data_IF_107731433213
#
_entry.id   IF_107731433213
#
_cell.length_a   1.000
_cell.length_b   1.000
_cell.length_c   1.000
_cell.angle_alpha   90.00
_cell.angle_beta   90.00
_cell.angle_gamma   90.00
#
_symmetry.space_group_name_H-M   'P 1'
#
loop_
_entity.id
_entity.type
_entity.pdbx_description
1 polymer ?
#
# COMPACT_ATOMS: atom_id res chain seq x y z
N UNK A 1 -8.74 -0.22 -34.88
CA UNK A 1 -10.45 -0.84 -34.93
C UNK A 1 -10.61 -0.22 -33.48
N UNK A 2 -11.70 0.17 -33.47
CA UNK A 2 -12.35 1.05 -32.17
C UNK A 2 -13.23 -0.23 -31.18
N UNK A 3 -13.18 -0.37 -30.06
CA UNK A 3 -13.78 -1.04 -29.52
C UNK A 3 -14.27 -0.20 -28.51
N UNK A 4 -15.84 -0.87 -27.73
CA UNK A 4 -16.91 -0.47 -27.09
C UNK A 4 -16.59 -1.02 -25.77
N UNK A 5 -16.31 -0.08 -24.72
CA UNK A 5 -15.88 -0.81 -23.46
C UNK A 5 -17.16 -0.20 -22.56
N UNK A 6 -18.10 -1.33 -21.92
CA UNK A 6 -18.88 -0.90 -20.71
C UNK A 6 -18.23 -1.42 -19.57
N UNK A 7 -18.79 -0.17 -18.79
CA UNK A 7 -18.01 -0.41 -17.41
C UNK A 7 -18.93 -0.58 -16.48
N UNK A 8 -18.24 -1.39 -15.66
CA UNK A 8 -18.91 -1.66 -14.25
C UNK A 8 -18.48 -0.93 -13.15
N UNK A 9 -19.74 -0.86 -11.93
CA UNK A 9 -19.80 0.39 -11.07
C UNK A 9 -18.42 0.23 -10.37
N UNK A 10 -17.78 -1.06 -9.97
CA UNK A 10 -16.85 -1.67 -9.35
C UNK A 10 -15.52 -0.89 -9.98
N UNK A 11 -15.48 -0.76 -11.00
CA UNK A 11 -14.22 -0.25 -11.58
C UNK A 11 -14.24 1.17 -11.40
N UNK A 12 -15.14 2.05 -11.24
CA UNK A 12 -15.49 3.36 -11.32
C UNK A 12 -15.55 3.77 -9.90
N UNK A 13 -15.35 2.94 -9.20
CA UNK A 13 -15.41 2.97 -7.50
C UNK A 13 -14.03 2.83 -6.89
N UNK A 14 -13.11 2.10 -7.50
CA UNK A 14 -11.69 1.77 -7.22
C UNK A 14 -11.43 2.53 -8.08
N UNK A 15 -11.45 3.15 -8.75
CA UNK A 15 -10.73 3.95 -10.15
C UNK A 15 -11.36 4.67 -10.77
N UNK A 16 -11.47 6.12 -10.19
CA UNK A 16 -12.44 7.22 -10.70
C UNK A 16 -11.94 7.98 -12.11
N UNK A 17 -10.42 7.68 -12.54
CA UNK A 17 -10.03 8.06 -13.93
C UNK A 17 -10.19 6.91 -14.69
N UNK A 18 -10.54 5.90 -14.01
CA UNK A 18 -10.70 4.95 -15.30
C UNK A 18 -11.28 5.11 -16.30
N UNK A 19 -12.37 6.33 -16.32
CA UNK A 19 -13.45 6.29 -17.22
C UNK A 19 -12.74 6.84 -18.79
N UNK A 20 -10.86 7.36 -18.42
CA UNK A 20 -10.15 7.85 -19.14
C UNK A 20 -9.09 6.67 -19.62
N UNK A 21 -8.87 5.68 -19.27
CA UNK A 21 -8.00 4.34 -19.45
C UNK A 21 -8.15 3.97 -20.59
N UNK A 22 -9.17 4.21 -21.45
CA UNK A 22 -9.49 3.26 -22.77
C UNK A 22 -9.08 4.25 -24.07
N UNK A 23 -8.20 4.86 -24.73
CA UNK A 23 -7.61 5.55 -25.52
C UNK A 23 -8.68 5.90 -26.44
N UNK A 24 -8.55 5.32 -27.85
CA UNK A 24 -9.44 6.20 -28.64
C UNK A 24 -10.91 5.56 -28.97
N UNK A 25 -10.94 4.59 -27.73
CA UNK A 25 -12.72 3.86 -27.85
C UNK A 25 -13.12 4.41 -27.03
N UNK A 26 -14.85 3.90 -27.55
CA UNK A 26 -16.00 4.37 -26.64
C UNK A 26 -15.93 3.65 -25.76
N UNK A 27 -16.62 4.76 -24.54
CA UNK A 27 -16.85 4.34 -23.13
C UNK A 27 -18.21 4.59 -22.74
N UNK A 28 -18.80 3.33 -22.27
CA UNK A 28 -20.30 3.11 -21.99
C UNK A 28 -20.24 2.66 -20.53
N UNK A 29 -21.01 4.19 -19.87
CA UNK A 29 -21.67 3.72 -18.56
C UNK A 29 -22.79 3.43 -18.62
N UNK A 30 -23.19 2.21 -17.83
CA UNK A 30 -24.59 1.76 -17.61
C UNK A 30 -25.68 2.61 -16.62
N UNK A 31 -27.10 3.35 -16.74
CA UNK A 31 -27.21 3.90 -15.97
C UNK A 31 -27.85 3.84 -14.76
N UNK A 32 -27.40 2.49 -14.32
CA UNK A 32 -27.48 1.76 -13.27
C UNK A 32 -26.43 1.68 -12.47
N UNK A 33 -24.96 1.37 -13.48
CA UNK A 33 -23.84 2.39 -12.76
C UNK A 33 -24.20 3.76 -11.49
N UNK A 34 -24.69 4.82 -12.55
CA UNK A 34 -24.74 6.00 -11.84
C UNK A 34 -26.09 6.05 -10.42
N UNK A 35 -27.15 5.00 -10.60
CA UNK A 35 -27.86 4.65 -9.39
C UNK A 35 -26.85 4.22 -8.02
N UNK A 36 -25.73 2.93 -8.44
CA UNK A 36 -25.21 2.65 -7.43
C UNK A 36 -24.28 3.85 -7.06
N UNK A 37 -23.28 4.30 -7.78
CA UNK A 37 -22.26 5.56 -7.64
C UNK A 37 -23.45 6.96 -6.54
N UNK A 38 -24.81 7.08 -6.90
CA UNK A 38 -25.17 8.00 -5.88
C UNK A 38 -25.28 7.12 -4.63
N UNK A 39 -25.75 5.84 -4.59
CA UNK A 39 -25.97 5.29 -3.10
C UNK A 39 -24.91 5.35 -2.28
N UNK A 40 -23.37 5.13 -2.56
CA UNK A 40 -22.13 4.62 -2.44
C UNK A 40 -21.73 6.06 -1.90
N UNK A 41 -21.95 7.37 -2.52
CA UNK A 41 -21.55 8.55 -1.83
C UNK A 41 -21.83 8.95 -0.41
N UNK A 42 -22.76 8.43 0.00
CA UNK A 42 -22.83 8.27 1.47
C UNK A 42 -21.73 8.26 2.34
N UNK A 43 -21.07 7.31 1.95
CA UNK A 43 -19.94 6.60 3.03
C UNK A 43 -18.57 7.22 3.05
N UNK A 44 -18.42 7.42 3.99
CA UNK A 44 -17.43 8.12 4.49
C UNK A 44 -15.81 7.41 4.23
N UNK A 45 -15.82 6.10 3.48
CA UNK A 45 -14.24 5.88 2.81
C UNK A 45 -14.15 6.18 1.81
N UNK A 46 -13.25 5.09 0.93
CA UNK A 46 -12.43 5.71 -0.19
C UNK A 46 -13.85 5.48 -1.39
N UNK A 47 -14.22 4.49 -0.84
CA UNK A 47 -15.45 4.38 -1.93
C UNK A 47 -16.30 5.23 -2.04
N UNK A 48 -16.46 6.02 -0.97
CA UNK A 48 -17.81 7.09 -0.98
C UNK A 48 -17.11 8.02 -1.31
N UNK A 49 -15.50 8.42 -1.14
CA UNK A 49 -14.89 9.33 -2.02
C UNK A 49 -14.76 9.59 -3.28
N UNK A 50 -14.63 7.67 -3.97
CA UNK A 50 -14.50 7.79 -5.32
C UNK A 50 -15.83 7.49 -5.83
N UNK A 51 -16.79 7.88 -5.38
CA UNK A 51 -18.08 7.80 -5.69
C UNK A 51 -18.22 8.93 -5.51
N UNK A 52 -18.05 10.19 -4.72
CA UNK A 52 -18.30 11.64 -5.28
C UNK A 52 -17.11 12.49 -6.38
N UNK A 53 -15.88 11.45 -6.52
CA UNK A 53 -15.09 12.13 -7.14
C UNK A 53 -15.38 11.80 -8.94
N UNK A 54 -16.32 10.38 -8.92
CA UNK A 54 -16.61 10.25 -10.48
C UNK A 54 -17.95 10.83 -10.77
N UNK A 55 -18.78 11.12 -9.98
CA UNK A 55 -20.14 12.29 -10.10
C UNK A 55 -19.41 13.78 -10.10
N UNK A 56 -18.20 13.90 -9.94
CA UNK A 56 -17.96 15.86 -10.31
C UNK A 56 -17.26 15.33 -12.09
N UNK A 57 -16.70 14.40 -12.29
CA UNK A 57 -15.63 13.98 -13.74
C UNK A 57 -17.06 14.18 -14.06
N UNK A 58 -18.11 13.13 -14.20
CA UNK A 58 -19.43 12.97 -15.02
C UNK A 58 -20.49 14.89 -14.84
N UNK A 59 -20.47 14.95 -14.28
CA UNK A 59 -20.88 16.51 -14.16
C UNK A 59 -20.11 17.56 -14.78
N UNK A 60 -18.36 17.55 -15.03
CA UNK A 60 -17.90 18.41 -15.64
C UNK A 60 -18.23 17.91 -17.16
N UNK A 61 -17.85 16.72 -17.30
CA UNK A 61 -17.66 15.93 -18.80
C UNK A 61 -19.51 16.83 -19.49
N UNK A 62 -20.40 16.79 -18.55
CA UNK A 62 -21.67 16.93 -19.27
C UNK A 62 -21.69 18.63 -19.64
N UNK A 63 -20.93 19.62 -19.29
CA UNK A 63 -20.85 20.84 -19.40
C UNK A 63 -20.32 21.22 -21.42
N UNK A 64 -19.06 19.84 -21.79
CA UNK A 64 -18.93 19.93 -22.82
C UNK A 64 -19.46 19.37 -23.53
N UNK A 65 -20.87 18.59 -23.41
CA UNK A 65 -21.93 18.07 -24.74
C UNK A 65 -22.80 17.39 -23.58
N UNK A 66 -23.98 16.59 -24.31
CA UNK A 66 -24.78 15.31 -23.69
C UNK A 66 -24.44 14.36 -23.31
N UNK A 67 -24.35 13.70 -22.38
CA UNK A 67 -23.84 12.30 -22.29
C UNK A 67 -24.35 11.00 -22.51
N UNK A 68 -25.68 11.07 -22.77
CA UNK A 68 -26.62 10.09 -23.64
C UNK A 68 -26.10 10.36 -25.07
N UNK A 69 -25.66 10.84 -25.64
CA UNK A 69 -25.45 11.40 -26.86
C UNK A 69 -23.73 11.16 -27.18
N UNK A 70 -23.26 10.95 -25.78
CA UNK A 70 -22.06 11.21 -25.83
C UNK A 70 -20.71 12.26 -25.93
N UNK A 71 -19.82 12.13 -24.73
CA UNK A 71 -19.21 12.95 -24.70
C UNK A 71 -17.59 12.51 -25.17
N UNK A 72 -17.03 13.67 -26.25
CA UNK A 72 -15.68 13.48 -26.77
C UNK A 72 -14.11 13.65 -25.40
N UNK A 73 -13.72 12.57 -25.48
CA UNK A 73 -12.62 13.11 -24.24
C UNK A 73 -11.11 12.93 -24.81
N UNK A 74 -10.79 14.13 -23.78
CA UNK A 74 -9.58 14.95 -24.47
C UNK A 74 -8.57 13.75 -24.69
N UNK A 75 -8.31 12.79 -24.98
CA UNK A 75 -7.12 11.95 -25.32
C UNK A 75 -7.31 10.84 -26.33
N UNK A 76 -8.83 11.51 -26.70
CA UNK A 76 -9.44 10.66 -28.11
C UNK A 76 -10.44 9.38 -27.32
N UNK A 77 -11.86 9.49 -27.63
CA UNK A 77 -12.39 8.29 -27.30
C UNK A 77 -13.84 9.66 -26.90
N UNK A 78 -14.70 8.68 -26.56
CA UNK A 78 -16.14 9.32 -25.98
C UNK A 78 -16.77 7.96 -24.96
N UNK A 79 -17.18 9.18 -24.38
CA UNK A 79 -18.04 8.56 -23.22
C UNK A 79 -19.07 8.78 -23.43
N UNK A 80 -20.38 7.85 -23.11
CA UNK A 80 -21.69 7.56 -22.86
C UNK A 80 -22.17 6.98 -22.40
N UNK A 81 -22.89 7.67 -21.52
CA UNK A 81 -24.23 7.47 -20.24
C UNK A 81 -25.15 6.47 -21.07
N UNK A 82 -25.29 5.32 -20.65
CA UNK A 82 -26.71 4.02 -21.68
C UNK A 82 -27.76 4.51 -20.41
N UNK A 83 -28.86 4.83 -21.41
CA UNK A 83 -30.33 5.13 -20.54
C UNK A 83 -31.25 4.38 -20.96
N UNK A 84 -31.19 3.49 -21.90
CA UNK A 84 -32.91 3.11 -22.79
C UNK A 84 -31.83 1.87 -23.39
N UNK A 85 -31.33 1.04 -23.14
CA UNK A 85 -31.51 -0.35 -23.80
C UNK A 85 -32.08 -1.57 -22.98
N UNK A 86 -33.14 -1.39 -23.65
CA UNK A 86 -34.45 -1.98 -22.95
C UNK A 86 -34.77 -3.56 -23.29
N UNK A 87 -33.85 -4.01 -23.75
CA UNK A 87 -34.31 -5.81 -24.13
C UNK A 87 -33.76 -6.31 -22.81
N UNK A 88 -34.57 -6.60 -21.86
CA UNK A 88 -34.42 -7.41 -20.88
C UNK A 88 -34.56 -8.87 -20.94
N UNK A 89 -35.34 -8.81 -21.92
CA UNK A 89 -35.73 -10.72 -22.30
C UNK A 89 -35.00 -11.64 -22.49
N UNK A 90 -34.00 -11.29 -22.63
CA UNK A 90 -32.63 -12.55 -22.80
C UNK A 90 -32.32 -13.04 -21.47
N UNK A 91 -31.51 -12.13 -20.79
CA UNK A 91 -30.67 -12.03 -19.71
C UNK A 91 -31.74 -12.33 -18.14
N UNK A 92 -32.67 -11.33 -18.39
CA UNK A 92 -33.86 -12.12 -17.02
C UNK A 92 -33.96 -13.86 -17.95
N UNK A 93 -34.33 -14.46 -18.76
CA UNK A 93 -34.82 -15.63 -19.54
C UNK A 93 -33.57 -16.68 -18.51
N UNK A 94 -32.62 -16.15 -19.25
CA UNK A 94 -31.09 -16.60 -18.37
C UNK A 94 -31.03 -16.70 -16.47
N UNK A 95 -31.18 -15.63 -15.91
CA UNK A 95 -30.91 -15.43 -14.65
C UNK A 95 -31.79 -15.16 -13.77
N UNK A 96 -33.33 -15.25 -14.33
CA UNK A 96 -34.31 -15.04 -13.02
C UNK A 96 -34.13 -13.69 -12.62
N UNK A 97 -33.27 -13.43 -11.57
CA UNK A 97 -33.67 -11.85 -10.72
C UNK A 97 -32.85 -10.50 -11.61
N UNK A 98 -33.77 -9.87 -11.47
CA UNK A 98 -33.20 -8.46 -11.53
C UNK A 98 -32.10 -7.78 -10.67
N UNK A 99 -30.61 -8.13 -10.89
CA UNK A 99 -29.84 -7.29 -9.89
C UNK A 99 -29.03 -6.28 -11.01
N UNK A 100 -28.56 -5.74 -10.20
CA UNK A 100 -27.55 -4.75 -10.93
C UNK A 100 -26.92 -5.20 -12.01
N UNK A 101 -26.17 -6.08 -11.37
CA UNK A 101 -24.81 -6.81 -12.47
C UNK A 101 -25.43 -7.47 -13.71
N UNK A 102 -26.75 -7.68 -13.65
CA UNK A 102 -27.71 -8.51 -14.80
C UNK A 102 -27.98 -7.23 -15.71
N UNK A 103 -28.37 -6.10 -15.28
CA UNK A 103 -28.90 -4.77 -15.55
C UNK A 103 -27.28 -4.29 -16.30
N UNK A 104 -26.37 -4.23 -15.57
CA UNK A 104 -24.75 -3.89 -16.27
C UNK A 104 -24.55 -4.74 -17.91
N UNK A 105 -24.82 -6.42 -17.89
CA UNK A 105 -24.40 -7.33 -18.88
C UNK A 105 -25.50 -7.13 -19.56
N UNK A 106 -27.05 -6.97 -19.37
CA UNK A 106 -28.06 -6.75 -20.59
C UNK A 106 -27.44 -5.27 -21.39
N UNK A 107 -26.72 -3.78 -20.68
CA UNK A 107 -26.02 -3.25 -22.03
C UNK A 107 -25.30 -3.76 -22.72
N UNK A 108 -24.00 -4.52 -21.98
CA UNK A 108 -23.08 -5.08 -22.82
C UNK A 108 -23.34 -6.38 -24.05
N UNK A 109 -24.62 -7.27 -23.38
CA UNK A 109 -25.21 -7.69 -24.66
C UNK A 109 -25.84 -7.38 -25.65
N UNK A 110 -26.70 -6.23 -25.10
CA UNK A 110 -27.67 -5.48 -26.63
C UNK A 110 -26.47 -4.83 -27.76
N UNK A 111 -25.55 -4.01 -27.17
CA UNK A 111 -24.51 -3.30 -27.83
C UNK A 111 -24.17 -4.55 -28.75
N UNK A 112 -23.30 -5.89 -28.36
CA UNK A 112 -22.96 -6.89 -29.05
C UNK A 112 -23.83 -7.81 -30.01
N UNK A 113 -25.03 -7.29 -29.65
CA UNK A 113 -25.90 -7.39 -31.00
C UNK A 113 -26.28 -6.72 -31.94
N UNK A 114 -26.24 -5.62 -31.30
CA UNK A 114 -26.23 -4.50 -32.87
C UNK A 114 -25.26 -4.10 -33.14
N UNK A 115 -24.09 -4.32 -33.08
CA UNK A 115 -22.57 -4.34 -33.59
C UNK A 115 -22.83 -5.72 -34.50
N UNK A 116 -23.17 -6.87 -33.99
CA UNK A 116 -23.09 -8.34 -34.51
C UNK A 116 -24.16 -8.04 -36.29
N UNK A 117 -24.77 -7.04 -36.26
CA UNK A 117 -25.77 -6.77 -37.71
C UNK A 117 -24.90 -6.03 -38.40
N UNK A 118 -23.70 -4.97 -38.12
CA UNK A 118 -23.35 -4.53 -39.18
C UNK A 118 -22.45 -4.98 -39.88
N UNK A 119 -21.86 -4.03 -41.00
CA UNK A 119 -21.04 -4.62 -41.91
C UNK A 119 -19.41 -4.55 -41.55
N UNK A 120 -19.26 -3.26 -40.53
CA UNK A 120 -18.10 -3.70 -39.47
C UNK A 120 -18.48 -3.74 -38.38
N UNK A 121 -18.34 -4.87 -37.93
CA UNK A 121 -18.58 -4.97 -36.76
C UNK A 121 -17.28 -4.88 -35.35
N UNK A 122 -17.96 -3.55 -34.54
CA UNK A 122 -16.97 -3.40 -32.95
C UNK A 122 -16.98 -3.95 -32.05
N UNK A 123 -16.08 -4.43 -31.36
CA UNK A 123 -15.87 -5.68 -30.54
C UNK A 123 -16.21 -4.62 -29.23
N UNK A 124 -17.43 -5.67 -28.30
CA UNK A 124 -17.40 -4.99 -27.06
C UNK A 124 -17.17 -6.26 -25.97
N UNK A 125 -16.61 -4.97 -25.12
CA UNK A 125 -15.88 -5.44 -23.92
C UNK A 125 -16.39 -5.60 -22.61
N UNK A 126 -17.06 -5.88 -21.54
CA UNK A 126 -17.34 -5.22 -20.47
C UNK A 126 -16.32 -5.53 -19.33
N UNK A 127 -15.72 -4.50 -18.92
CA UNK A 127 -14.45 -4.63 -17.56
C UNK A 127 -15.12 -4.49 -16.52
N UNK A 128 -15.19 -5.05 -16.04
CA UNK A 128 -15.21 -5.57 -14.17
C UNK A 128 -13.93 -6.23 -13.56
N UNK A 129 -14.00 -5.78 -12.33
CA UNK A 129 -13.33 -6.26 -11.41
C UNK A 129 -14.00 -7.78 -10.52
N UNK A 130 -15.33 -7.74 -10.69
CA UNK A 130 -15.96 -8.99 -9.71
C UNK A 130 -15.62 -10.21 -11.27
N UNK A 131 -14.85 -11.71 -10.30
CA UNK A 131 -14.59 -12.71 -11.12
C UNK A 131 -16.37 -13.07 -11.51
N UNK A 132 -17.53 -13.25 -10.65
CA UNK A 132 -18.44 -13.73 -11.27
C UNK A 132 -19.33 -12.91 -12.24
N UNK A 133 -19.25 -11.38 -12.09
CA UNK A 133 -19.47 -10.99 -13.50
C UNK A 133 -18.73 -11.52 -14.64
N UNK A 134 -17.91 -11.24 -14.60
CA UNK A 134 -16.68 -11.81 -15.97
C UNK A 134 -16.95 -13.15 -16.31
N UNK A 135 -17.46 -13.84 -15.46
CA UNK A 135 -17.49 -15.66 -15.67
C UNK A 135 -19.41 -15.39 -16.69
N UNK A 136 -20.31 -14.49 -15.70
CA UNK A 136 -21.61 -14.26 -16.19
C UNK A 136 -21.61 -13.90 -17.52
N UNK A 137 -20.57 -12.84 -18.31
CA UNK A 137 -20.18 -11.97 -19.66
C UNK A 137 -19.68 -12.97 -20.16
N UNK A 138 -18.95 -13.90 -20.03
CA UNK A 138 -18.32 -15.02 -20.95
C UNK A 138 -19.54 -16.05 -21.38
N UNK A 139 -20.21 -16.45 -20.37
CA UNK A 139 -21.68 -17.55 -20.58
C UNK A 139 -22.78 -16.85 -21.56
N UNK A 140 -22.37 -15.38 -21.44
CA UNK A 140 -23.26 -14.39 -22.49
C UNK A 140 -22.88 -13.95 -23.78
N UNK A 141 -21.28 -15.00 -24.39
CA UNK A 141 -20.55 -14.39 -25.18
C UNK A 141 -20.05 -13.07 -25.45
N UNK A 142 -20.37 -12.22 -24.26
CA UNK A 142 -19.53 -11.16 -23.77
C UNK A 142 -18.01 -11.22 -23.82
N UNK A 143 -17.07 -10.86 -24.78
CA UNK A 143 -15.91 -10.89 -23.90
C UNK A 143 -15.38 -9.87 -22.90
N UNK A 144 -14.99 -10.24 -21.55
CA UNK A 144 -14.83 -9.49 -20.24
C UNK A 144 -13.17 -9.66 -20.22
N UNK A 145 -12.78 -8.07 -19.49
CA UNK A 145 -11.38 -8.02 -19.40
C UNK A 145 -11.62 -7.16 -17.34
N UNK A 146 -10.78 -7.86 -17.07
CA UNK A 146 -9.93 -7.54 -15.71
C UNK A 146 -9.93 -5.68 -16.05
N UNK A 147 -10.09 -5.22 -14.92
CA UNK A 147 -9.91 -3.77 -14.60
C UNK A 147 -7.89 -3.36 -13.94
N UNK A 148 -7.35 -4.04 -14.93
CA UNK A 148 -5.96 -3.41 -14.56
C UNK A 148 -5.41 -1.79 -15.09
N UNK A 149 -5.80 -1.19 -14.07
CA UNK A 149 -5.39 0.17 -14.00
C UNK A 149 -3.93 -0.14 -14.08
N UNK A 150 -2.82 0.69 -14.67
CA UNK A 150 -1.22 1.24 -14.57
C UNK A 150 -1.09 0.57 -13.05
N UNK A 151 -0.93 -0.41 -12.89
CA UNK A 151 -0.73 -1.14 -11.56
C UNK A 151 0.92 -1.06 -11.71
N UNK A 152 1.56 0.26 -11.33
CA UNK A 152 2.47 -0.74 -10.18
C UNK A 152 3.16 -2.07 -10.12
N UNK A 153 3.94 -2.32 -10.85
CA UNK A 153 4.06 -3.79 -12.04
C UNK A 153 4.10 -4.71 -11.15
N UNK A 154 3.36 -6.13 -11.73
CA UNK A 154 3.58 -7.24 -11.05
C UNK A 154 3.54 -7.35 -9.70
N UNK A 155 2.69 -7.48 -9.01
CA UNK A 155 2.67 -7.80 -7.65
C UNK A 155 3.01 -9.38 -7.12
N UNK A 156 3.21 -10.02 -8.19
CA UNK A 156 3.58 -11.15 -7.60
C UNK A 156 5.37 -10.84 -6.45
N UNK A 157 5.90 -10.00 -6.73
CA UNK A 157 7.19 -9.57 -5.97
C UNK A 157 6.62 -8.59 -5.74
N UNK A 158 6.68 -7.73 -4.73
CA UNK A 158 6.59 -6.39 -3.88
C UNK A 158 8.20 -6.14 -3.48
N UNK A 159 8.42 -5.00 -3.97
CA UNK A 159 9.70 -5.04 -4.05
C UNK A 159 10.31 -4.85 -2.52
N UNK A 160 11.17 -5.59 -2.46
CA UNK A 160 11.87 -5.79 -0.69
C UNK A 160 12.84 -5.64 -0.27
N UNK A 161 13.28 -4.48 -0.84
CA UNK A 161 14.14 -3.31 -0.40
C UNK A 161 15.52 -3.92 -0.59
N UNK A 162 16.21 -5.03 -0.45
CA UNK A 162 17.27 -5.87 -0.98
C UNK A 162 17.21 -6.94 -2.04
N UNK A 163 18.79 -7.04 -2.14
CA UNK A 163 18.62 -8.38 -3.34
C UNK A 163 20.13 -9.47 -3.38
N UNK A 164 19.84 -10.53 -3.64
CA UNK A 164 21.27 -11.02 -3.67
C UNK A 164 21.80 -10.90 -5.08
N UNK A 165 23.21 -10.35 -5.27
CA UNK A 165 24.07 -10.46 -6.77
C UNK A 165 24.91 -12.00 -6.45
N UNK A 166 24.61 -12.35 -7.33
CA UNK A 166 26.42 -13.32 -7.71
C UNK A 166 27.70 -12.62 -8.06
N UNK A 167 28.29 -12.25 -7.46
CA UNK A 167 29.55 -11.65 -8.33
C UNK A 167 31.08 -12.39 -8.31
N UNK A 168 31.73 -12.11 -9.07
CA UNK A 168 33.19 -13.21 -8.77
C UNK A 168 33.96 -12.65 -8.12
N UNK A 169 34.74 -13.17 -6.99
CA UNK A 169 35.68 -12.66 -5.71
C UNK A 169 36.39 -11.39 -5.33
N UNK A 170 36.65 -11.48 -7.04
CA UNK A 170 37.65 -10.17 -7.37
C UNK A 170 37.07 -8.70 -6.91
N UNK A 171 35.87 -8.64 -6.75
CA UNK A 171 34.60 -7.05 -6.77
C UNK A 171 34.63 -6.82 -5.08
N UNK A 172 34.31 -8.77 -4.68
CA UNK A 172 34.21 -8.39 -2.77
C UNK A 172 35.70 -8.07 -2.28
N UNK A 173 36.92 -8.56 -3.01
CA UNK A 173 37.89 -8.18 -2.55
C UNK A 173 38.30 -6.67 -2.48
N UNK A 174 37.88 -6.28 -3.70
CA UNK A 174 38.05 -4.90 -3.95
C UNK A 174 37.20 -4.17 -2.99
N UNK A 175 35.85 -4.42 -2.59
CA UNK A 175 35.34 -3.64 -2.29
C UNK A 175 36.04 -3.60 -0.29
N UNK A 176 36.19 -4.98 0.21
CA UNK A 176 36.81 -4.95 1.61
C UNK A 176 38.09 -4.09 1.39
N UNK A 177 38.63 -3.58 0.45
CA UNK A 177 40.07 -3.05 0.19
C UNK A 177 39.66 -1.23 0.17
N UNK A 178 38.67 -1.04 -0.68
CA UNK A 178 38.28 0.47 -0.85
C UNK A 178 36.83 0.93 -0.05
N UNK A 179 36.14 -0.22 0.48
CA UNK A 179 35.09 0.75 1.36
C UNK A 179 34.14 1.26 0.59
N UNK A 180 34.14 0.53 -0.39
CA UNK A 180 32.74 0.86 -1.78
C UNK A 180 33.21 0.28 -2.95
N UNK A 181 31.86 0.28 -4.20
CA UNK A 181 32.20 -0.35 -5.15
C UNK A 181 31.36 0.77 -6.02
N UNK A 182 31.30 1.03 -6.94
CA UNK A 182 30.53 1.68 -8.21
C UNK A 182 30.11 0.84 -8.62
N UNK A 183 28.43 1.37 -8.63
CA UNK A 183 27.06 0.48 -9.32
C UNK A 183 27.59 -0.10 -10.78
N UNK A 184 28.29 0.71 -11.95
CA UNK A 184 28.15 0.49 -12.76
C UNK A 184 29.05 -0.64 -12.91
N UNK A 185 30.05 -0.94 -11.88
CA UNK A 185 30.74 -2.69 -12.19
C UNK A 185 30.15 -4.05 -11.62
N UNK A 186 29.15 -3.45 -11.19
CA UNK A 186 27.75 -4.95 -11.62
C UNK A 186 27.53 -5.46 -12.83
N UNK A 187 27.80 -4.39 -13.86
CA UNK A 187 26.84 -4.56 -15.24
C UNK A 187 25.52 -5.12 -15.00
N UNK A 188 24.48 -4.49 -14.40
CA UNK A 188 23.58 -4.83 -14.08
C UNK A 188 22.42 -4.49 -15.20
N UNK A 189 21.59 -5.29 -16.16
CA UNK A 189 20.11 -4.87 -16.62
C UNK A 189 19.51 -4.38 -16.13
N UNK A 190 19.14 -4.03 -14.91
CA UNK A 190 18.23 -2.96 -14.19
C UNK A 190 18.57 -2.30 -13.28
N UNK A 191 17.93 -1.26 -13.05
CA UNK A 191 18.82 -0.14 -12.13
C UNK A 191 18.05 -0.73 -10.34
N UNK A 192 19.44 -0.06 -9.92
CA UNK A 192 19.09 -0.26 -8.71
C UNK A 192 19.13 1.02 -7.42
N UNK A 193 18.07 0.97 -6.23
CA UNK A 193 16.86 1.69 -5.68
C UNK A 193 17.94 2.41 -5.06
N UNK A 194 17.86 3.84 -4.57
CA UNK A 194 18.30 4.76 -3.49
C UNK A 194 18.31 3.50 -2.34
N UNK A 195 19.25 3.47 -1.15
CA UNK A 195 19.51 2.86 0.36
C UNK A 195 18.63 1.52 -0.20
N UNK A 196 18.47 1.04 -1.18
CA UNK A 196 18.34 -0.68 -1.40
C UNK A 196 19.93 -1.41 -0.81
N UNK A 197 19.32 -2.93 -0.40
CA UNK A 197 20.59 -3.31 0.39
C UNK A 197 21.01 -4.58 -0.57
N UNK A 198 22.12 -4.84 -0.71
CA UNK A 198 22.66 -5.67 -1.80
C UNK A 198 23.95 -6.46 -1.03
N UNK A 199 23.17 -7.97 -1.29
CA UNK A 199 23.93 -8.52 -0.52
C UNK A 199 25.20 -9.68 -1.79
N UNK A 200 26.15 -9.35 -1.53
CA UNK A 200 27.21 -9.83 -2.75
C UNK A 200 27.44 -11.41 -2.37
N UNK A 201 27.21 -12.43 -3.23
CA UNK A 201 27.84 -13.50 -2.66
C UNK A 201 28.52 -14.14 -4.00
N UNK A 202 29.89 -14.97 -3.40
CA UNK A 202 30.42 -15.75 -4.72
C UNK A 202 29.81 -16.57 -5.62
N UNK A 203 29.81 -16.39 -6.94
CA UNK A 203 29.53 -17.06 -7.84
C UNK A 203 30.47 -18.39 -7.62
N UNK A 204 31.55 -18.13 -7.56
CA UNK A 204 32.83 -19.67 -7.57
C UNK A 204 32.84 -20.81 -6.41
N UNK A 205 32.15 -20.33 -5.57
CA UNK A 205 31.99 -21.08 -4.61
C UNK A 205 32.98 -21.06 -3.43
N UNK A 206 33.46 -19.59 -3.56
CA UNK A 206 34.57 -19.98 -1.77
C UNK A 206 34.13 -19.55 -0.88
N UNK A 207 32.82 -19.27 -0.70
CA UNK A 207 32.31 -18.60 0.98
C UNK A 207 32.35 -17.17 1.17
N UNK A 208 32.88 -16.65 0.04
CA UNK A 208 32.90 -14.90 0.74
C UNK A 208 31.69 -14.37 0.20
N UNK A 209 31.07 -13.20 0.85
CA UNK A 209 30.30 -12.31 0.57
C UNK A 209 29.97 -11.44 1.52
N UNK A 210 29.55 -10.55 0.67
CA UNK A 210 29.51 -8.69 1.46
C UNK A 210 27.81 -8.57 1.73
N UNK A 211 27.36 -7.62 3.17
CA UNK A 211 26.48 -6.48 3.08
C UNK A 211 26.37 -5.19 2.78
N UNK A 212 25.64 -4.61 1.49
CA UNK A 212 26.36 -3.18 1.80
C UNK A 212 24.98 -2.47 1.42
N UNK A 213 24.65 -1.16 1.02
CA UNK A 213 23.59 -0.64 0.86
C UNK A 213 24.25 0.11 -0.39
N UNK A 214 22.94 0.69 -1.67
CA UNK A 214 23.06 1.76 -2.10
C UNK A 214 23.05 3.10 -1.66
N UNK A 215 24.00 3.87 -2.30
CA UNK A 215 23.88 5.24 -1.47
C UNK A 215 22.83 5.97 -2.14
N UNK A 216 22.51 6.89 -1.29
CA UNK A 216 21.15 8.11 -1.47
C UNK A 216 20.94 8.44 -3.23
N UNK A 217 22.37 8.45 -4.23
CA UNK A 217 21.92 8.93 -5.25
C UNK A 217 22.09 7.90 -6.27
N UNK A 218 22.22 6.59 -6.02
CA UNK A 218 21.94 5.72 -6.63
C UNK A 218 23.65 5.20 -7.55
N UNK A 219 24.45 5.76 -7.07
CA UNK A 219 25.61 5.68 -7.58
C UNK A 219 26.32 4.56 -7.25
N UNK A 220 26.61 4.25 -5.81
CA UNK A 220 28.03 3.49 -5.02
C UNK A 220 27.19 2.39 -4.37
N UNK A 221 27.62 1.48 -3.98
CA UNK A 221 27.63 0.47 -2.76
C UNK A 221 28.79 0.74 -1.74
N UNK A 222 28.10 0.99 -0.58
CA UNK A 222 28.71 1.43 0.85
C UNK A 222 28.56 0.50 1.51
N UNK A 223 29.30 0.06 2.79
CA UNK A 223 29.16 -0.16 3.69
C UNK A 223 28.14 0.42 4.51
N UNK A 224 27.36 -0.83 5.30
CA UNK A 224 26.67 -0.70 6.71
C UNK A 224 27.31 0.31 7.85
N UNK A 225 26.80 1.44 8.05
CA UNK A 225 27.35 1.94 9.16
C UNK A 225 26.91 1.69 10.54
N UNK A 226 26.43 1.08 10.96
CA UNK A 226 25.74 0.44 11.84
C UNK A 226 26.75 -1.01 11.99
N UNK A 227 27.37 -0.86 13.45
CA UNK A 227 27.98 -2.05 14.03
C UNK A 227 27.38 -3.09 14.06
N UNK A 228 27.34 -4.21 15.17
CA UNK A 228 26.17 -5.45 16.00
C UNK A 228 26.30 -4.80 17.72
N UNK A 229 26.26 -3.59 17.27
CA UNK A 229 25.96 -2.75 18.77
C UNK A 229 24.57 -2.96 19.57
N UNK A 230 23.98 -3.12 20.47
CA UNK A 230 22.75 -3.39 20.70
C UNK A 230 22.26 -2.01 20.93
N UNK A 231 21.00 -1.80 20.03
CA UNK A 231 20.27 -0.35 19.95
C UNK A 231 19.51 -0.61 21.07
N UNK A 232 19.36 0.27 22.59
CA UNK A 232 18.32 0.20 23.69
C UNK A 232 18.49 -1.65 24.15
N UNK A 233 19.43 -1.74 24.42
CA UNK A 233 19.32 -3.25 24.61
C UNK A 233 18.76 -4.01 23.56
N UNK A 234 18.16 -4.01 21.84
CA UNK A 234 17.93 -4.79 21.14
C UNK A 234 19.03 -5.14 19.89
N UNK A 235 19.77 -6.26 20.14
CA UNK A 235 20.87 -6.79 18.99
C UNK A 235 19.65 -7.24 18.01
N UNK A 236 20.37 -6.84 16.86
CA UNK A 236 19.63 -7.53 15.28
C UNK A 236 19.92 -9.28 15.12
N UNK A 237 19.37 -9.71 15.04
CA UNK A 237 19.04 -11.18 14.94
C UNK A 237 19.67 -12.27 13.55
N UNK A 238 18.86 -11.42 12.14
CA UNK A 238 19.03 -11.50 11.32
C UNK A 238 20.00 -10.10 10.17
N UNK A 239 20.48 -10.58 8.81
CA UNK A 239 20.91 -9.52 8.12
C UNK A 239 19.56 -8.52 8.00
N UNK A 240 18.25 -8.79 7.98
CA UNK A 240 17.22 -8.01 7.59
C UNK A 240 17.35 -6.97 8.43
N UNK A 241 16.74 -7.60 9.84
CA UNK A 241 16.61 -6.74 11.08
C UNK A 241 17.99 -5.73 11.01
N UNK A 242 19.04 -6.29 10.93
CA UNK A 242 20.41 -5.09 10.68
C UNK A 242 20.44 -4.15 9.85
N UNK A 243 19.40 -4.49 8.30
CA UNK A 243 19.25 -3.97 7.68
C UNK A 243 18.26 -2.28 8.08
N UNK A 244 17.53 -3.06 8.66
CA UNK A 244 15.98 -1.98 9.68
C UNK A 244 16.66 -1.27 10.12
N UNK A 245 17.64 -1.57 11.24
CA UNK A 245 18.30 -0.66 11.68
C UNK A 245 19.31 0.22 11.88
N UNK A 246 19.57 -0.20 10.28
CA UNK A 246 20.48 0.91 9.40
C UNK A 246 19.70 1.68 8.84
N UNK A 247 18.70 1.51 8.32
CA UNK A 247 17.72 2.72 7.74
C UNK A 247 16.83 3.95 8.86
N UNK A 248 16.51 2.96 9.81
CA UNK A 248 15.71 3.58 11.02
C UNK A 248 16.99 4.44 11.65
N UNK A 249 18.16 4.67 11.96
CA UNK A 249 19.21 5.16 12.47
C UNK A 249 19.82 6.01 11.57
N UNK A 250 19.65 6.50 10.51
CA UNK A 250 19.98 7.00 9.69
C UNK A 250 19.32 8.57 9.18
N UNK A 251 19.80 9.38 9.90
CA UNK A 251 19.02 10.83 9.99
C UNK A 251 18.98 10.98 8.90
N UNK A 252 20.08 10.98 7.54
CA UNK A 252 19.35 11.07 5.96
C UNK A 252 18.65 10.86 5.14
N UNK A 253 17.48 9.97 5.92
CA UNK A 253 16.39 9.48 5.61
C UNK A 253 15.43 9.40 6.54
N UNK A 254 14.15 10.44 5.94
CA UNK A 254 13.22 11.04 6.67
C UNK A 254 11.99 10.20 6.56
N UNK A 255 12.42 8.91 5.73
CA UNK A 255 11.13 8.19 5.55
C UNK A 255 11.23 7.01 5.51
N UNK A 256 10.76 5.85 6.08
CA UNK A 256 11.41 4.48 6.46
C UNK A 256 10.06 3.75 6.16
N UNK A 257 10.17 2.45 5.40
CA UNK A 257 8.90 1.39 5.29
C UNK A 257 9.34 0.42 5.65
N UNK A 258 8.69 -0.39 6.47
CA UNK A 258 9.44 -1.65 6.84
C UNK A 258 7.98 -2.65 6.50
N UNK A 259 8.13 -3.68 5.85
CA UNK A 259 6.72 -4.63 6.04
C UNK A 259 7.28 -5.81 5.91
N UNK A 260 6.57 -7.00 6.47
CA UNK A 260 6.79 -8.40 6.84
C UNK A 260 6.13 -9.17 7.57
N UNK A 261 5.85 -10.44 7.96
CA UNK A 261 4.88 -11.16 8.47
C UNK A 261 5.28 -10.70 9.95
N UNK A 262 3.91 -11.43 10.60
CA UNK A 262 3.78 -10.36 12.14
C UNK A 262 4.84 -11.76 13.09
N UNK A 263 5.65 -10.97 13.89
CA UNK A 263 7.01 -11.34 14.60
C UNK A 263 7.93 -11.40 13.84
N UNK A 264 8.32 -10.78 13.08
CA UNK A 264 9.59 -10.17 12.66
C UNK A 264 10.42 -9.56 13.21
N UNK A 265 9.81 -8.52 14.12
CA UNK A 265 10.34 -7.63 14.82
C UNK A 265 10.04 -6.19 14.70
N UNK A 266 9.82 -5.91 13.42
CA UNK A 266 9.64 -4.83 13.58
C UNK A 266 9.12 -3.36 14.20
N UNK A 267 7.94 -4.27 14.81
CA UNK A 267 7.73 -2.89 16.16
C UNK A 267 8.66 -2.72 17.03
N UNK A 268 9.34 -3.63 17.68
CA UNK A 268 10.43 -4.11 19.02
C UNK A 268 11.67 -2.92 17.89
N UNK A 269 12.01 -3.20 17.17
CA UNK A 269 13.06 -2.62 16.27
C UNK A 269 13.10 -1.20 16.12
N UNK A 270 11.98 -0.42 15.69
CA UNK A 270 11.62 0.67 15.66
C UNK A 270 11.15 1.52 16.82
N UNK A 271 10.55 0.67 18.14
CA UNK A 271 10.78 0.89 19.20
C UNK A 271 12.02 1.47 20.14
N UNK A 272 12.94 0.68 19.60
CA UNK A 272 14.33 0.56 20.40
C UNK A 272 14.95 1.90 19.88
N UNK A 273 15.27 1.95 18.43
CA UNK A 273 15.92 3.14 17.31
C UNK A 273 14.91 4.25 17.88
N UNK A 274 13.57 4.48 18.06
CA UNK A 274 13.05 5.87 18.29
C UNK A 274 13.78 6.38 19.78
N UNK A 275 13.89 5.22 20.54
CA UNK A 275 13.87 5.65 21.75
C UNK A 275 15.15 6.14 21.97
N UNK A 276 16.43 4.97 21.86
CA UNK A 276 17.45 5.54 21.25
C UNK A 276 17.70 6.76 20.71
N UNK A 277 17.02 7.42 19.36
CA UNK A 277 16.88 8.52 18.87
C UNK A 277 16.40 10.06 19.57
N UNK A 278 15.71 9.69 21.09
CA UNK A 278 14.91 10.63 21.42
C UNK A 278 15.85 10.86 23.10
N UNK A 279 15.96 9.78 23.82
CA UNK A 279 16.08 9.75 24.87
C UNK A 279 17.53 9.87 25.21
N UNK A 280 18.23 8.90 24.47
CA UNK A 280 19.73 9.23 24.28
C UNK A 280 20.35 9.58 23.50
N UNK A 281 20.45 10.04 22.59
CA UNK A 281 20.77 11.15 21.41
C UNK A 281 20.36 12.51 21.47
N UNK A 282 18.84 12.22 22.10
CA UNK A 282 18.39 13.80 21.65
C UNK A 282 17.80 14.34 20.44
N UNK A 283 18.23 13.74 19.40
CA UNK A 283 18.24 14.08 17.76
C UNK A 283 16.85 14.39 17.60
N UNK A 284 15.39 13.92 18.04
CA UNK A 284 14.20 13.90 17.88
C UNK A 284 13.59 14.79 19.46
N UNK A 285 12.66 15.51 19.34
CA UNK A 285 12.43 16.22 20.88
C UNK A 285 11.07 14.93 21.02
N UNK A 286 9.95 14.05 20.50
CA UNK A 286 9.43 13.36 20.76
C UNK A 286 9.40 12.04 20.06
N UNK A 287 8.92 10.56 20.77
CA UNK A 287 8.91 9.83 20.12
C UNK A 287 7.19 10.21 19.82
N UNK A 288 6.59 9.63 18.80
CA UNK A 288 5.13 9.16 18.61
C UNK A 288 5.12 7.97 18.35
N UNK A 289 4.35 7.43 18.39
CA UNK A 289 3.58 6.06 17.95
C UNK A 289 2.05 6.01 18.20
N UNK A 290 1.54 5.79 16.66
CA UNK A 290 0.17 5.90 16.36
C UNK A 290 -0.12 4.83 15.76
N UNK A 291 -1.09 4.28 16.06
CA UNK A 291 -1.73 3.02 15.19
C UNK A 291 -3.15 3.16 14.92
N UNK A 292 -3.72 2.78 13.38
CA UNK A 292 -5.00 3.03 12.74
C UNK A 292 -6.14 2.15 14.11
N UNK A 293 -7.29 2.25 14.09
CA UNK A 293 -7.92 1.60 14.65
C UNK A 293 -9.04 1.49 14.21
N UNK A 294 -8.92 -0.04 13.41
CA UNK A 294 -9.88 -0.60 12.36
C UNK A 294 -10.76 -1.40 13.32
N UNK A 295 -12.32 -0.98 13.09
CA UNK A 295 -13.05 -1.40 14.41
C UNK A 295 -13.52 -2.82 13.84
N UNK A 296 -13.33 -3.85 14.56
CA UNK A 296 -14.34 -4.97 13.96
C UNK A 296 -15.43 -5.01 14.91
N UNK A 297 -16.41 -4.91 13.85
CA UNK A 297 -17.91 -4.21 14.56
C UNK A 297 -18.94 -3.27 14.50
N UNK A 298 -19.29 -3.39 16.04
CA UNK A 298 -20.11 -2.23 16.56
C UNK A 298 -19.03 -0.71 16.79
N UNK A 299 -19.18 0.45 16.26
CA UNK A 299 -19.03 1.61 16.22
C UNK A 299 -18.22 1.80 17.90
N UNK A 300 -17.01 2.26 18.35
CA UNK A 300 -16.19 2.65 19.44
C UNK A 300 -16.89 3.95 20.46
N UNK A 301 -17.86 4.47 19.62
CA UNK A 301 -18.73 5.75 20.08
C UNK A 301 -19.91 5.04 21.20
N UNK A 302 -19.91 3.31 21.28
CA UNK A 302 -20.82 2.81 22.07
C UNK A 302 -20.72 1.89 23.40
N UNK A 303 -19.23 2.09 23.31
CA UNK A 303 -18.55 1.47 24.40
C UNK A 303 -18.40 2.29 25.90
N UNK A 304 -18.78 1.69 26.75
CA UNK A 304 -18.82 2.58 28.19
C UNK A 304 -16.96 2.73 28.48
N UNK A 305 -17.10 3.92 29.50
CA UNK A 305 -15.53 4.09 29.80
C UNK A 305 -14.99 5.65 28.99
N UNK A 306 -13.73 5.84 29.56
CA UNK A 306 -13.02 7.47 29.24
C UNK A 306 -12.37 6.80 27.73
N UNK A 307 -12.13 7.68 27.04
CA UNK A 307 -11.29 7.50 25.42
C UNK A 307 -10.54 6.56 25.59
N UNK A 308 -9.33 6.67 26.46
CA UNK A 308 -7.85 6.01 26.45
C UNK A 308 -8.16 4.75 26.93
N UNK A 309 -9.56 5.03 27.64
CA UNK A 309 -9.66 3.60 28.48
C UNK A 309 -10.29 2.10 27.12
N UNK A 310 -11.28 2.97 26.05
CA UNK A 310 -11.25 2.68 25.02
C UNK A 310 -10.53 1.89 24.27
N UNK A 311 -9.70 2.80 23.45
CA UNK A 311 -8.70 2.69 23.02
C UNK A 311 -7.25 1.69 23.46
N UNK A 312 -7.39 1.60 24.64
CA UNK A 312 -6.33 0.78 25.26
C UNK A 312 -5.98 -1.02 25.06
N UNK A 313 -6.80 -1.54 24.42
CA UNK A 313 -6.75 -3.09 23.89
C UNK A 313 -6.04 -2.69 22.55
N UNK A 314 -6.62 -2.00 21.93
CA UNK A 314 -5.92 -1.64 20.25
C UNK A 314 -4.43 -1.30 20.45
N UNK A 315 -3.87 -0.45 21.38
CA UNK A 315 -2.59 0.14 21.58
C UNK A 315 -1.76 -1.18 22.14
N UNK A 316 -2.40 -1.79 22.65
CA UNK A 316 -1.76 -3.29 24.20
C UNK A 316 -0.27 -3.58 23.56
N UNK A 317 -0.42 -3.94 22.28
CA UNK A 317 0.66 -4.50 21.29
C UNK A 317 1.95 -3.30 21.68
N UNK A 318 2.03 -2.45 21.57
CA UNK A 318 2.49 -1.30 21.33
C UNK A 318 2.99 -1.25 23.20
N UNK A 319 2.51 -1.10 23.76
CA UNK A 319 2.97 -0.81 25.54
C UNK A 319 3.70 -2.13 26.04
N UNK A 320 3.12 -3.59 25.31
CA UNK A 320 3.92 -5.00 25.71
C UNK A 320 5.15 -5.08 25.33
N UNK A 321 5.42 -4.36 24.49
CA UNK A 321 6.98 -4.14 23.63
C UNK A 321 7.76 -3.01 24.44
N UNK A 322 6.78 -1.97 24.69
CA UNK A 322 7.50 -0.97 25.64
C UNK A 322 7.82 -1.44 27.20
N UNK A 323 7.01 -2.49 27.79
CA UNK A 323 7.82 -2.74 28.39
C UNK A 323 8.41 -3.62 28.63
N UNK A 324 8.69 -4.73 27.95
CA UNK A 324 9.68 -5.37 27.57
C UNK A 324 10.84 -4.60 27.51
N UNK A 325 11.23 -3.22 26.85
CA UNK A 325 11.95 -2.63 26.41
C UNK A 325 12.85 -1.59 28.13
N UNK A 326 11.74 -1.11 28.63
CA UNK A 326 11.92 -0.56 30.29
C UNK A 326 11.97 -1.74 31.22
N UNK A 327 12.51 -3.02 31.04
CA UNK A 327 12.23 -4.65 32.04
C UNK A 327 11.43 -4.04 33.19
N UNK A 328 9.97 -3.81 32.83
CA UNK A 328 9.18 -3.71 33.64
C UNK A 328 8.35 -5.08 33.89
N UNK A 329 8.50 -5.06 35.28
CA UNK A 329 7.69 -6.53 35.43
C UNK A 329 6.40 -6.26 35.94
N UNK A 330 5.77 -5.34 36.23
CA UNK A 330 4.56 -5.30 36.71
C UNK A 330 3.17 -4.38 36.01
N UNK A 331 2.62 -4.53 35.36
CA UNK A 331 1.32 -3.73 35.01
C UNK A 331 0.56 -2.22 35.08
N UNK A 332 0.86 -1.36 34.71
CA UNK A 332 0.85 -0.24 35.22
C UNK A 332 2.24 0.79 35.25
N UNK A 333 3.14 0.47 35.48
CA UNK A 333 4.65 1.22 35.73
C UNK A 333 4.78 1.46 34.37
N UNK A 334 4.68 1.46 33.34
CA UNK A 334 5.13 1.68 32.28
C UNK A 334 4.55 3.32 31.87
N UNK A 335 2.97 3.02 32.17
CA UNK A 335 2.19 4.32 31.87
C UNK A 335 2.84 5.27 33.33
N UNK A 336 3.38 4.95 34.11
CA UNK A 336 4.03 6.22 35.13
C UNK A 336 5.15 6.41 34.91
N UNK A 337 5.89 5.35 34.04
CA UNK A 337 7.40 6.19 33.65
C UNK A 337 7.15 6.34 31.94
N UNK A 338 6.28 6.72 31.34
CA UNK A 338 5.67 7.63 30.24
C UNK A 338 5.29 8.74 30.52
N UNK A 339 4.51 9.04 31.62
CA UNK A 339 4.16 10.31 32.01
C UNK A 339 5.19 10.82 32.62
N UNK A 340 5.67 10.61 33.13
CA UNK A 340 7.56 11.34 33.71
C UNK A 340 8.34 11.58 32.71
N UNK A 341 8.78 10.91 31.50
CA UNK A 341 9.44 11.10 30.40
C UNK A 341 8.70 12.50 29.65
N UNK A 342 7.21 12.28 29.10
CA UNK A 342 6.57 13.29 28.23
C UNK A 342 6.68 12.97 26.87
N UNK A 343 8.58 12.78 26.60
CA UNK A 343 9.02 12.67 25.21
C UNK A 343 8.23 11.75 24.80
N UNK A 344 7.69 10.54 25.23
CA UNK A 344 7.17 9.47 24.61
C UNK A 344 5.62 9.71 24.29
N UNK A 345 5.13 9.40 23.42
CA UNK A 345 3.26 9.22 23.34
C UNK A 345 3.20 8.34 22.01
N UNK A 346 1.69 7.70 22.72
CA UNK A 346 1.10 6.50 21.99
C UNK A 346 -0.43 6.82 21.89
N UNK A 347 -0.76 7.09 20.58
CA UNK A 347 -2.10 7.49 20.50
C UNK A 347 -2.64 6.75 19.31
N UNK A 348 -4.33 6.76 18.93
CA UNK A 348 -4.86 6.80 17.88
C UNK A 348 -4.57 7.12 16.78
N UNK A 349 -4.09 6.61 15.64
CA UNK A 349 -3.91 7.80 14.27
C UNK A 349 -4.98 8.87 14.06
N UNK A 350 -6.29 8.62 14.48
CA UNK A 350 -7.34 9.99 14.47
C UNK A 350 -6.70 10.89 14.91
N UNK A 351 -6.12 11.14 15.73
CA UNK A 351 -5.43 12.43 16.94
C UNK A 351 -4.15 13.28 16.36
N UNK A 352 -3.71 12.58 14.85
CA UNK A 352 -2.17 13.11 14.51
C UNK A 352 -3.29 13.97 13.16
N UNK A 353 -4.61 13.67 13.05
CA UNK A 353 -4.98 14.34 11.75
C UNK A 353 -5.44 15.78 12.16
N UNK A 354 -4.73 17.01 11.07
CA UNK A 354 -4.70 18.37 11.48
C UNK A 354 -3.99 19.07 12.10
N UNK A 355 -2.70 18.47 12.74
CA UNK A 355 -1.34 18.75 12.97
C UNK A 355 -0.62 18.93 12.16
N UNK A 356 0.64 19.76 12.60
CA UNK A 356 1.82 19.96 12.20
C UNK A 356 2.98 19.52 13.24
N UNK A 357 3.62 18.51 13.18
CA UNK A 357 4.63 17.23 14.08
C UNK A 357 6.11 17.73 13.26
N UNK A 358 6.65 19.11 13.80
CA UNK A 358 8.10 19.29 14.03
C UNK A 358 9.01 18.54 14.54
N UNK A 359 10.73 17.98 14.54
CA UNK A 359 11.33 17.45 15.14
C UNK A 359 10.71 16.47 15.87
N UNK A 360 9.81 15.19 15.55
CA UNK A 360 9.80 14.38 15.90
C UNK A 360 10.35 12.47 15.50
N UNK A 361 10.61 11.32 15.90
CA UNK A 361 10.38 10.39 15.87
C UNK A 361 9.09 9.64 15.53
N UNK A 362 8.27 9.27 14.25
CA UNK A 362 7.64 9.08 14.11
C UNK A 362 6.74 7.76 13.46
N UNK A 363 6.54 6.69 14.69
CA UNK A 363 6.02 5.18 13.61
C UNK A 363 4.69 5.50 13.70
N UNK A 364 4.07 4.40 12.72
CA UNK A 364 2.96 3.92 12.22
C UNK A 364 2.85 2.85 12.07
N UNK A 365 2.52 1.96 13.30
CA UNK A 365 2.34 1.22 12.86
C UNK A 365 0.46 0.14 12.66
N UNK A 366 0.86 -0.79 11.86
CA UNK A 366 -0.42 -1.28 11.17
C UNK A 366 -0.72 -0.17 9.74
N UNK A 367 0.34 0.18 8.67
CA UNK A 367 0.20 0.97 8.14
C UNK A 367 -0.32 0.44 6.83
N UNK A 368 -0.99 -0.89 6.90
CA UNK A 368 -1.37 -1.54 5.61
C UNK A 368 -2.85 -1.28 5.76
N UNK A 369 -3.56 -1.29 7.01
CA UNK A 369 -4.93 -0.40 7.13
C UNK A 369 -5.32 0.95 6.81
N UNK A 370 -4.23 1.69 6.33
CA UNK A 370 -4.42 2.46 5.82
C UNK A 370 -4.89 2.66 4.50
N UNK A 371 -5.63 3.94 3.83
CA UNK A 371 -5.52 4.41 2.50
C UNK A 371 -4.53 5.07 2.24
N UNK A 372 -4.50 4.79 0.98
CA UNK A 372 -3.31 5.79 -0.26
C UNK A 372 -3.41 7.30 0.18
N UNK A 373 -4.60 7.66 0.41
CA UNK A 373 -5.04 9.21 1.03
C UNK A 373 -4.48 9.37 2.38
N UNK A 374 -4.94 8.53 3.19
CA UNK A 374 -3.94 8.64 4.57
C UNK A 374 -3.08 8.90 4.49
N UNK A 375 -2.36 7.73 3.84
CA UNK A 375 -0.58 7.82 4.15
C UNK A 375 -0.27 9.18 3.38
N UNK A 376 -0.44 9.06 2.40
CA UNK A 376 -0.24 10.77 2.03
C UNK A 376 -0.94 11.82 2.70
N UNK A 377 -1.70 11.95 3.67
CA UNK A 377 -1.83 13.08 4.76
C UNK A 377 -1.15 13.19 5.50
N UNK A 378 -0.41 11.97 6.04
CA UNK A 378 -0.06 11.91 7.10
C UNK A 378 1.89 12.38 6.63
N UNK A 379 2.28 11.60 5.72
CA UNK A 379 3.54 12.07 4.95
C UNK A 379 3.86 13.27 4.41
N UNK A 380 2.56 13.82 4.22
CA UNK A 380 2.92 15.40 3.91
C UNK A 380 2.56 16.48 5.34
N UNK A 381 2.83 15.84 6.16
CA UNK A 381 2.64 16.67 7.89
C UNK A 381 3.39 16.61 8.38
N UNK A 382 4.55 15.50 7.96
CA UNK A 382 5.89 15.45 8.78
C UNK A 382 6.74 16.94 8.71
N UNK A 383 6.93 17.57 9.47
CA UNK A 383 7.49 19.24 9.58
C UNK A 383 9.17 18.51 9.70
N UNK A 384 9.69 19.40 9.66
CA UNK A 384 11.11 19.66 9.02
C UNK A 384 11.99 18.97 10.18
N UNK A 385 12.92 18.57 10.05
CA UNK A 385 13.43 17.99 11.10
C UNK A 385 12.82 16.72 11.36
N UNK A 386 11.86 15.90 11.10
CA UNK A 386 10.74 14.89 11.62
C UNK A 386 11.45 13.71 10.59
N UNK A 387 11.25 12.52 10.97
CA UNK A 387 11.23 11.23 10.78
C UNK A 387 10.09 10.16 11.05
N UNK A 388 9.21 9.61 9.55
CA UNK A 388 8.42 9.06 9.73
C UNK A 388 8.96 7.19 9.50
N UNK A 389 8.24 6.55 9.97
CA UNK A 389 8.18 5.52 10.19
C UNK A 389 7.14 4.69 9.78
N UNK A 390 6.89 4.02 8.33
CA UNK A 390 5.50 3.10 8.24
C UNK A 390 5.92 1.84 8.23
N UNK A 391 4.81 1.08 8.88
CA UNK A 391 5.09 -0.44 9.03
C UNK A 391 4.09 -1.08 8.88
N UNK A 392 4.29 -2.15 8.93
CA UNK A 392 2.80 -3.53 8.67
C UNK A 392 3.31 -4.68 8.26
N UNK A 393 2.15 -5.14 7.85
CA UNK A 393 1.88 -6.77 7.03
C UNK A 393 1.01 -6.77 5.91
N UNK A 394 2.00 -6.25 4.63
CA UNK A 394 0.81 -6.07 3.62
C UNK A 394 -0.17 -7.67 3.02
N UNK A 395 0.19 -8.52 4.20
CA UNK A 395 -0.72 -9.88 3.46
C UNK A 395 -1.49 -10.10 5.02
N UNK A 396 -1.63 -8.55 6.01
CA UNK A 396 -2.90 -8.95 7.28
C UNK A 396 -3.69 -7.76 7.29
N UNK A 397 -4.55 -7.76 6.37
CA UNK A 397 -5.87 -6.31 5.71
C UNK A 397 -6.37 -6.50 6.90
N UNK A 398 -6.35 -5.89 7.82
CA UNK A 398 -7.90 -5.36 8.99
C UNK A 398 -9.38 -4.99 7.78
N UNK A 399 -8.99 -3.85 7.31
CA UNK A 399 -9.50 -2.96 6.69
C UNK A 399 -10.68 -4.00 5.10
N UNK A 400 -12.04 -3.65 5.52
CA UNK A 400 -13.00 -4.67 4.70
C UNK A 400 -12.64 -4.18 3.02
N UNK A 401 -12.34 -2.75 3.15
CA UNK A 401 -12.26 -2.33 1.25
C UNK A 401 -11.00 -1.80 0.97
N UNK A 402 -9.66 -2.41 1.69
CA UNK A 402 -8.37 -2.30 1.62
C UNK A 402 -7.92 -3.67 0.72
N UNK A 403 -7.21 -4.27 -0.05
CA UNK A 403 -6.51 -4.89 -0.55
C UNK A 403 -4.51 -5.04 -0.75
N UNK A 404 -4.01 -5.88 -1.56
CA UNK A 404 -2.49 -6.11 -1.04
C UNK A 404 -2.26 -4.65 -1.84
N UNK A 405 -2.73 -4.70 -3.03
CA UNK A 405 -2.79 -4.27 -4.07
C UNK A 405 -3.16 -2.25 -3.80
N UNK A 406 -4.33 -2.24 -3.46
CA UNK A 406 -4.80 -0.64 -2.78
C UNK A 406 -4.74 -0.05 -1.67
N UNK A 407 -3.47 -1.10 -0.68
CA UNK A 407 -3.45 -0.28 0.62
C UNK A 407 -2.39 0.81 0.74
N UNK A 408 -2.54 1.44 1.16
CA UNK A 408 -1.45 3.01 1.41
C UNK A 408 0.48 2.41 1.69
N UNK A 409 0.26 1.41 2.67
CA UNK A 409 1.57 1.08 2.86
C UNK A 409 2.25 0.49 1.32
N UNK A 410 1.83 -0.32 0.79
CA UNK A 410 2.47 -1.12 -0.86
C UNK A 410 2.54 0.19 -1.51
N UNK A 411 1.46 1.01 -1.43
CA UNK A 411 1.48 2.30 -2.50
C UNK A 411 2.83 3.20 -2.31
N UNK A 412 3.01 3.78 -1.30
CA UNK A 412 3.86 4.08 -0.58
C UNK A 412 5.55 3.54 -1.19
N UNK A 413 5.73 2.38 -0.94
CA UNK A 413 6.80 1.77 -1.01
C UNK A 413 7.15 1.82 -2.59
N UNK A 414 6.29 1.63 -3.52
CA UNK A 414 6.42 1.73 -4.44
C UNK A 414 6.29 3.19 -5.09
N UNK A 415 5.96 3.79 -4.68
CA UNK A 415 6.31 5.43 -5.05
C UNK A 415 7.53 5.82 -4.85
N UNK A 416 7.95 5.48 -3.43
CA UNK A 416 9.22 6.60 -2.89
C UNK A 416 10.41 5.28 -3.16
N UNK A 417 10.52 3.89 -3.70
CA UNK A 417 11.62 3.79 -3.64
C UNK A 417 12.60 4.13 -4.52
N UNK A 418 12.30 4.93 -5.40
CA UNK A 418 13.48 5.70 -6.34
C UNK A 418 13.80 7.17 -5.93
N UNK A 419 13.32 7.43 -4.39
CA UNK A 419 14.07 8.74 -3.72
C UNK A 419 14.65 8.36 -2.59
N UNK A 420 15.72 8.82 -3.35
CA UNK A 420 17.22 9.01 -2.13
C UNK A 420 16.57 9.64 -0.88
N UNK A 421 15.45 10.08 0.01
CA UNK A 421 14.91 10.69 1.09
C UNK A 421 14.18 9.59 1.77
N UNK A 422 14.04 8.42 1.22
CA UNK A 422 13.21 7.39 1.64
C UNK A 422 14.27 5.69 1.74
N UNK A 423 14.28 5.07 2.76
CA UNK A 423 14.41 3.34 2.75
C UNK A 423 13.03 2.35 2.61
N UNK A 424 13.11 1.50 2.46
CA UNK A 424 12.32 -0.16 2.37
C UNK A 424 12.97 -1.20 2.70
N UNK A 425 12.57 -1.53 3.77
CA UNK A 425 12.63 -3.17 3.99
C UNK A 425 12.11 -4.26 4.25
N UNK A 426 12.02 -4.76 3.55
CA UNK A 426 10.71 -6.24 3.75
C UNK A 426 12.02 -6.92 5.18
N UNK A 427 11.28 -7.52 5.72
CA UNK A 427 11.19 -8.64 6.61
C UNK A 427 10.56 -9.94 6.77
N UNK A 428 11.12 -10.96 5.99
CA UNK A 428 10.44 -11.88 5.63
C UNK A 428 10.80 -13.57 6.95
N UNK A 429 12.12 -13.14 7.64
CA UNK A 429 12.14 -14.72 8.79
C UNK A 429 11.64 -13.89 9.98
N UNK A 430 10.45 -14.85 10.58
CA UNK A 430 10.46 -14.81 11.53
C UNK A 430 11.17 -15.24 12.59
N UNK A 431 11.40 -14.59 13.58
CA UNK A 431 12.77 -15.22 15.10
C UNK A 431 12.08 -15.89 16.18
N UNK A 432 10.41 -16.62 15.79
CA UNK A 432 9.95 -16.81 16.41
C UNK A 432 9.81 -18.48 16.92
N UNK A 433 8.87 -18.97 18.39
CA UNK A 433 9.27 -20.40 18.07
C UNK A 433 8.94 -21.25 17.09
N UNK A 434 9.46 -22.63 16.93
CA UNK A 434 9.56 -23.18 15.73
C UNK A 434 7.61 -23.93 15.68
N UNK A 435 6.90 -23.64 16.69
CA UNK A 435 5.53 -23.60 16.24
C UNK A 435 4.55 -22.58 16.08
N UNK A 436 5.20 -20.97 16.24
CA UNK A 436 4.86 -20.04 15.84
C UNK A 436 5.39 -19.86 13.68
N UNK A 437 6.17 -20.59 14.06
CA UNK A 437 6.53 -20.18 12.26
C UNK A 437 5.90 -21.17 11.20
N UNK A 438 6.05 -23.07 11.63
CA UNK A 438 5.06 -23.84 11.59
C UNK A 438 3.89 -23.58 11.12
N UNK A 439 3.08 -22.76 12.06
CA UNK A 439 1.77 -22.17 12.08
C UNK A 439 1.27 -21.03 10.88
N UNK A 440 2.13 -20.14 10.65
CA UNK A 440 2.46 -18.99 9.90
C UNK A 440 2.25 -19.46 8.01
N UNK A 441 3.35 -20.59 8.56
CA UNK A 441 3.65 -21.71 6.90
C UNK A 441 2.93 -22.42 6.58
N UNK A 442 1.81 -23.20 7.33
CA UNK A 442 0.93 -24.51 6.84
C UNK A 442 -0.54 -23.50 6.94
N UNK A 443 -1.02 -22.59 7.30
CA UNK A 443 -2.49 -22.32 7.79
C UNK A 443 -2.53 -20.01 7.05
#
# INVERSE_FOLDING_TARGET
MKKIFVLDTNVLLHDPNSIFSFKENEVIIPAVVLEEIDNKKRNADEIGRNARTVSRLLDGLRERGHLHSGVELEHGGKLKVELNHRSFIKVQEMFGEVSTDNRILAVALNYLQEESEKVDPRPVVLVSKDVLVRIKADVLGITPEDYLSDRTGDLNELYAGYQTLPVHPALIDEYYSNRSLSVKQLQLSYPLYPHEFIILKDEIGSGKSALLKVSSDGSRLEPLYLGNDPVWGISARNAQQRMALELLLNEEIPLVTITGKAGTGKTLLALAAGLFKVEDEHKYKKLLIARPVVPMGKDIGYLPGEKDEKLRPWMQPIYDNLEFLFDTKKAGDIDKILMGLGSIQVEALTYIRGRSIPGQFIIIDEAQNLSRHEVKTIVSRAGEGSKVILMGDPEQIDHPYLDAASNGLSYIVEKFKQQGISGHITLEKGERSRLAQLAADLL
#
